data_IF_171092202817
#
_entry.id   IF_171092202817
#
_cell.length_a   1.000
_cell.length_b   1.000
_cell.length_c   1.000
_cell.angle_alpha   90.00
_cell.angle_beta   90.00
_cell.angle_gamma   90.00
#
_symmetry.space_group_name_H-M   'P 1'
#
loop_
_entity.id
_entity.type
_entity.pdbx_description
1 polymer ?
#
# COMPACT_ATOMS: atom_id res chain seq x y z
N UNK A 1 -37.61 52.72 48.89
CA UNK A 1 -38.48 51.65 49.23
C UNK A 1 -37.62 50.62 49.36
N UNK A 2 -37.14 49.93 50.42
CA UNK A 2 -36.33 49.05 51.42
C UNK A 2 -35.77 47.97 50.56
N UNK A 3 -34.19 48.42 50.78
CA UNK A 3 -33.96 47.62 51.82
C UNK A 3 -33.94 46.25 52.38
N UNK A 4 -33.03 45.67 51.93
CA UNK A 4 -32.03 44.63 52.66
C UNK A 4 -31.63 43.63 52.57
N UNK A 5 -30.38 43.92 52.43
CA UNK A 5 -28.58 43.28 53.87
C UNK A 5 -29.05 41.80 54.43
N UNK A 6 -28.19 41.22 54.31
CA UNK A 6 -27.82 39.73 54.95
C UNK A 6 -27.34 39.13 54.26
N UNK A 7 -26.37 38.23 54.55
CA UNK A 7 -25.26 38.27 55.36
C UNK A 7 -23.89 37.63 54.88
N UNK A 8 -22.57 37.48 55.47
CA UNK A 8 -21.34 36.72 54.99
C UNK A 8 -22.20 35.48 55.60
N UNK A 9 -21.43 34.07 54.76
CA UNK A 9 -20.79 33.39 55.36
C UNK A 9 -19.43 32.66 54.78
N UNK A 10 -18.43 32.31 55.74
CA UNK A 10 -17.06 32.07 55.21
C UNK A 10 -17.26 30.49 55.53
N UNK A 11 -16.07 29.98 54.13
CA UNK A 11 -15.54 28.87 54.35
C UNK A 11 -15.86 27.75 53.99
N UNK A 12 -14.51 26.73 53.84
CA UNK A 12 -13.35 26.86 53.54
C UNK A 12 -12.77 26.46 52.81
N UNK A 13 -11.63 26.49 52.11
CA UNK A 13 -11.04 25.95 50.96
C UNK A 13 -10.27 24.55 51.20
N UNK A 14 -10.70 24.11 49.96
CA UNK A 14 -9.99 22.32 50.44
C UNK A 14 -9.36 22.54 49.02
N UNK A 15 -7.89 22.94 48.62
CA UNK A 15 -7.21 22.92 47.93
C UNK A 15 -6.65 21.44 47.79
N UNK A 16 -7.20 21.03 46.70
CA UNK A 16 -6.70 19.93 46.44
C UNK A 16 -5.80 19.63 45.29
N UNK A 17 -4.83 20.10 45.50
CA UNK A 17 -3.37 20.44 44.73
C UNK A 17 -3.09 18.38 43.86
N UNK A 18 -3.57 18.79 42.57
CA UNK A 18 -2.81 17.60 42.16
C UNK A 18 -1.33 17.50 41.61
N UNK A 19 -0.95 16.43 42.06
CA UNK A 19 0.57 16.94 42.02
C UNK A 19 0.82 16.33 40.50
N UNK A 20 1.08 17.67 39.83
CA UNK A 20 1.31 17.38 38.69
C UNK A 20 3.12 16.58 38.32
N UNK A 21 2.87 14.99 37.82
CA UNK A 21 3.69 14.40 37.77
C UNK A 21 4.53 14.55 36.57
N UNK A 22 5.49 15.67 36.27
CA UNK A 22 6.49 15.75 34.85
C UNK A 22 6.91 14.71 35.15
N UNK A 23 7.19 13.76 34.48
CA UNK A 23 8.02 12.37 34.16
C UNK A 23 8.77 13.26 33.05
N UNK A 24 9.86 14.51 33.48
CA UNK A 24 10.85 14.58 32.98
C UNK A 24 12.05 13.42 32.48
N UNK A 25 11.46 12.53 31.84
CA UNK A 25 12.69 12.20 31.35
C UNK A 25 13.69 12.31 30.18
N UNK A 26 14.84 12.29 30.86
CA UNK A 26 15.92 12.83 29.88
C UNK A 26 15.77 11.76 28.43
N UNK A 27 15.38 12.36 27.53
CA UNK A 27 16.03 11.95 25.94
C UNK A 27 17.06 11.46 25.84
N UNK A 28 18.70 11.68 26.17
CA UNK A 28 19.69 11.38 26.58
C UNK A 28 19.41 10.20 27.76
N UNK A 29 18.99 9.77 28.67
CA UNK A 29 18.66 9.48 29.95
C UNK A 29 18.28 7.53 29.13
N UNK A 30 17.04 7.96 28.32
CA UNK A 30 16.26 6.97 27.68
C UNK A 30 17.24 6.63 26.30
N UNK A 31 18.06 7.07 25.64
CA UNK A 31 18.94 6.30 24.47
C UNK A 31 19.98 5.81 24.86
N UNK A 32 20.74 6.27 26.32
CA UNK A 32 21.36 5.33 26.99
C UNK A 32 21.27 3.91 27.38
N UNK A 33 19.82 4.10 28.20
CA UNK A 33 19.06 2.70 28.57
C UNK A 33 18.97 1.86 27.60
N UNK A 34 18.80 2.33 26.34
CA UNK A 34 17.87 1.70 24.98
C UNK A 34 19.88 1.46 24.56
N UNK A 35 20.49 1.83 24.73
CA UNK A 35 22.03 1.24 24.00
C UNK A 35 22.57 0.51 24.72
N UNK A 36 22.40 0.41 26.11
CA UNK A 36 22.56 -0.94 26.90
C UNK A 36 21.75 -1.86 27.02
N UNK A 37 20.75 -1.90 26.53
CA UNK A 37 19.50 -3.02 26.80
C UNK A 37 20.03 -3.56 25.45
N UNK A 38 20.07 -2.91 24.45
CA UNK A 38 20.94 -3.30 22.61
C UNK A 38 22.22 -4.26 23.14
N UNK A 39 22.71 -3.75 23.69
CA UNK A 39 24.15 -4.38 24.18
C UNK A 39 23.89 -5.60 25.20
N UNK A 40 22.76 -5.48 25.94
CA UNK A 40 22.72 -7.09 26.63
C UNK A 40 22.39 -8.19 25.89
N UNK A 41 21.61 -7.64 24.77
CA UNK A 41 20.85 -8.94 23.72
C UNK A 41 21.79 -9.79 23.49
N UNK A 42 21.53 -11.38 23.44
CA UNK A 42 22.37 -12.29 22.82
C UNK A 42 22.76 -11.91 21.37
N UNK A 43 24.09 -12.17 21.31
CA UNK A 43 24.35 -12.15 19.86
C UNK A 43 24.28 -13.47 19.54
N UNK A 44 23.35 -13.56 18.94
CA UNK A 44 22.87 -15.02 18.35
C UNK A 44 24.04 -14.98 17.30
N UNK A 45 24.78 -15.67 16.99
CA UNK A 45 25.79 -15.70 16.01
C UNK A 45 24.85 -16.14 15.18
N UNK A 46 24.14 -15.40 14.15
CA UNK A 46 23.22 -16.24 12.60
C UNK A 46 24.78 -16.79 12.18
N UNK A 47 24.80 -17.83 12.17
CA UNK A 47 25.46 -18.78 10.85
C UNK A 47 25.05 -18.33 9.43
N UNK A 48 25.83 -17.59 8.84
CA UNK A 48 26.01 -16.96 7.84
C UNK A 48 25.24 -18.12 6.33
N UNK A 49 25.45 -19.21 6.88
CA UNK A 49 25.52 -20.25 6.00
C UNK A 49 24.39 -21.26 5.35
N UNK A 50 23.15 -20.78 5.39
CA UNK A 50 22.01 -21.37 4.84
C UNK A 50 21.34 -20.71 3.39
N UNK A 51 21.97 -19.16 3.26
CA UNK A 51 22.01 -18.63 2.01
C UNK A 51 23.13 -17.93 1.29
N UNK A 52 23.91 -18.34 1.52
CA UNK A 52 25.53 -18.12 0.87
C UNK A 52 25.49 -19.45 0.20
N UNK A 53 23.87 -19.36 -1.09
CA UNK A 53 23.96 -20.00 -2.08
C UNK A 53 25.41 -19.72 -3.26
N UNK A 54 26.16 -19.73 -3.83
CA UNK A 54 27.29 -19.60 -4.02
C UNK A 54 26.55 -18.80 -5.54
N UNK A 55 27.26 -17.61 -5.65
CA UNK A 55 26.61 -16.61 -6.56
C UNK A 55 26.94 -17.35 -8.16
N UNK A 56 26.09 -17.68 -8.69
CA UNK A 56 26.36 -18.01 -10.06
C UNK A 56 24.98 -18.89 -10.39
N UNK A 57 24.92 -19.85 -10.35
CA UNK A 57 23.71 -21.07 -10.60
C UNK A 57 22.12 -21.06 -10.11
N UNK A 58 22.10 -20.29 -9.65
CA UNK A 58 20.15 -19.89 -8.70
C UNK A 58 20.15 -18.92 -9.05
N UNK A 59 20.74 -17.52 -9.57
CA UNK A 59 20.63 -16.64 -9.93
C UNK A 59 19.92 -16.72 -11.18
N UNK A 60 20.33 -16.98 -12.04
CA UNK A 60 20.21 -17.19 -13.36
C UNK A 60 18.89 -18.62 -13.55
N UNK A 61 18.38 -18.88 -12.19
CA UNK A 61 16.98 -19.75 -12.58
C UNK A 61 16.26 -18.81 -11.55
N UNK A 62 15.98 -17.84 -10.96
CA UNK A 62 14.77 -16.94 -10.60
C UNK A 62 14.82 -15.51 -11.49
N UNK A 63 13.70 -15.27 -11.62
CA UNK A 63 12.76 -14.59 -12.02
C UNK A 63 12.83 -12.98 -11.76
N UNK A 64 12.10 -11.93 -12.16
CA UNK A 64 12.04 -11.09 -11.30
C UNK A 64 11.27 -11.18 -10.10
N UNK A 65 11.95 -10.11 -9.43
CA UNK A 65 10.70 -10.02 -8.02
C UNK A 65 9.23 -9.32 -8.57
N UNK A 66 8.07 -9.88 -8.26
CA UNK A 66 7.22 -9.43 -8.55
C UNK A 66 6.24 -8.85 -7.45
N UNK A 67 6.03 -8.10 -7.79
CA UNK A 67 4.48 -7.51 -6.65
C UNK A 67 3.12 -7.96 -6.92
N UNK A 68 2.71 -9.04 -6.28
CA UNK A 68 1.59 -9.84 -6.96
C UNK A 68 -0.14 -8.92 -5.89
N UNK A 69 -0.89 -8.88 -6.63
CA UNK A 69 -2.22 -7.93 -6.72
C UNK A 69 -3.22 -8.74 -7.01
N UNK A 70 -4.49 -8.19 -6.32
CA UNK A 70 -5.62 -8.67 -6.89
C UNK A 70 -6.52 -7.44 -7.66
N UNK A 71 -6.92 -7.41 -8.51
CA UNK A 71 -8.02 -6.47 -9.25
C UNK A 71 -9.25 -7.11 -9.79
N UNK A 72 -10.39 -6.60 -8.84
CA UNK A 72 -11.92 -7.68 -9.23
C UNK A 72 -11.47 -8.97 -8.74
N UNK A 73 -11.42 -9.44 -9.69
CA UNK A 73 -11.39 -11.32 -9.70
C UNK A 73 -10.35 -11.67 -10.21
N UNK A 74 -9.32 -11.15 -10.67
CA UNK A 74 -7.83 -11.17 -11.67
C UNK A 74 -6.77 -11.22 -10.89
N UNK A 75 -5.91 -12.11 -10.83
CA UNK A 75 -4.72 -11.97 -10.24
C UNK A 75 -3.58 -11.03 -11.32
N UNK A 76 -3.21 -10.72 -10.90
CA UNK A 76 -2.02 -9.24 -11.35
C UNK A 76 -0.69 -9.32 -10.90
N UNK A 77 0.20 -8.97 -11.41
CA UNK A 77 1.61 -8.69 -10.78
C UNK A 77 2.40 -7.68 -11.64
N UNK A 78 3.07 -7.05 -11.00
CA UNK A 78 4.33 -5.99 -11.66
C UNK A 78 5.03 -6.23 -11.26
N UNK A 79 6.41 -5.99 -11.83
CA UNK A 79 8.11 -5.93 -11.01
C UNK A 79 7.62 -4.88 -10.02
N UNK A 80 8.11 -5.58 -8.89
CA UNK A 80 8.23 -5.14 -7.96
C UNK A 80 9.44 -3.26 -7.69
N UNK A 81 10.34 -4.02 -8.44
CA UNK A 81 10.85 -2.43 -8.42
C UNK A 81 10.30 -1.05 -9.43
N UNK A 82 8.96 -0.97 -9.55
CA UNK A 82 8.29 -0.06 -10.22
C UNK A 82 7.40 0.21 -9.84
N UNK A 83 7.46 -0.46 -8.20
CA UNK A 83 6.18 0.11 -7.05
C UNK A 83 7.14 1.04 -6.49
N UNK A 84 6.37 2.04 -6.18
CA UNK A 84 7.44 2.99 -4.96
C UNK A 84 6.82 2.72 -3.77
N UNK A 85 5.18 2.56 -3.62
CA UNK A 85 4.72 2.55 -2.50
C UNK A 85 3.20 1.41 -2.46
N UNK A 86 3.27 0.88 -1.13
CA UNK A 86 1.71 0.02 -1.00
C UNK A 86 1.05 0.95 0.54
N UNK A 87 0.20 1.59 -0.10
CA UNK A 87 -0.50 2.66 0.84
C UNK A 87 -1.74 1.79 1.34
N UNK A 88 -2.53 2.38 2.20
CA UNK A 88 -3.66 2.18 2.68
C UNK A 88 -4.60 2.67 2.17
N UNK A 89 -5.74 2.39 1.73
CA UNK A 89 -7.02 3.34 0.64
C UNK A 89 -7.20 4.17 1.27
N UNK A 90 -6.93 5.25 0.25
CA UNK A 90 -7.39 6.88 0.72
C UNK A 90 -8.34 7.25 -0.36
N UNK A 91 -9.30 8.64 0.23
CA UNK A 91 -9.77 9.16 -0.67
C UNK A 91 -9.40 10.29 -1.70
N UNK A 92 -9.77 9.97 -2.82
CA UNK A 92 -9.30 10.76 -4.01
C UNK A 92 -9.95 11.77 -4.08
N UNK A 93 -9.26 13.15 -5.34
CA UNK A 93 -10.72 14.42 -4.86
C UNK A 93 -11.01 14.35 -6.61
N UNK A 94 -11.62 14.14 -7.25
CA UNK A 94 -11.90 14.29 -8.77
C UNK A 94 -11.37 15.47 -9.29
N UNK A 95 -10.93 15.91 -10.35
CA UNK A 95 -10.70 16.78 -11.22
C UNK A 95 -11.31 17.37 -12.40
N UNK A 96 -11.92 18.68 -11.72
CA UNK A 96 -13.03 19.41 -12.60
C UNK A 96 -12.80 19.14 -14.13
N UNK A 97 -14.05 18.99 -15.06
CA UNK A 97 -13.84 19.09 -16.68
C UNK A 97 -12.90 18.25 -17.26
N UNK A 98 -12.55 17.25 -16.17
CA UNK A 98 -11.80 15.76 -17.03
C UNK A 98 -13.02 15.09 -17.28
N UNK A 99 -12.87 14.62 -18.78
CA UNK A 99 -13.80 13.23 -18.85
C UNK A 99 -13.41 12.33 -19.19
N UNK A 100 -11.84 11.31 -19.07
CA UNK A 100 -11.54 10.41 -19.23
C UNK A 100 -12.12 9.55 -18.16
N UNK A 101 -12.51 8.53 -18.61
CA UNK A 101 -13.14 7.36 -17.34
C UNK A 101 -12.30 7.05 -16.69
N UNK A 102 -10.71 6.57 -16.56
CA UNK A 102 -9.90 5.91 -16.19
C UNK A 102 -8.94 6.91 -15.24
N UNK A 103 -9.67 8.14 -15.23
CA UNK A 103 -8.72 9.43 -14.11
C UNK A 103 -9.98 9.38 -12.83
N UNK A 104 -9.43 8.79 -11.70
CA UNK A 104 -10.44 8.93 -10.41
C UNK A 104 -10.48 10.26 -10.07
N UNK A 105 -9.13 10.56 -10.13
CA UNK A 105 -8.82 11.83 -9.72
C UNK A 105 -7.29 12.18 -9.07
N UNK A 106 -7.14 13.13 -7.91
CA UNK A 106 -6.33 13.06 -6.68
C UNK A 106 -5.86 12.45 -5.70
N UNK A 107 -4.78 11.98 -4.99
CA UNK A 107 -4.67 11.16 -4.22
C UNK A 107 -3.36 11.72 -3.69
N UNK A 108 -3.44 12.17 -2.30
CA UNK A 108 -2.51 12.49 -1.51
C UNK A 108 -1.64 11.52 -1.27
N UNK A 109 -0.39 11.36 -1.01
CA UNK A 109 0.71 10.28 -0.98
C UNK A 109 1.76 11.00 -0.06
N UNK A 110 1.78 10.88 0.86
CA UNK A 110 2.85 11.51 1.68
C UNK A 110 2.97 13.26 1.38
N UNK A 111 1.97 13.86 1.15
CA UNK A 111 2.06 15.27 1.10
C UNK A 111 2.11 15.23 -0.75
N UNK A 112 2.53 14.54 -1.65
CA UNK A 112 2.48 14.64 -2.84
C UNK A 112 1.16 14.09 -3.50
N UNK A 113 0.18 15.20 -4.29
CA UNK A 113 -0.63 15.26 -4.85
C UNK A 113 -0.23 14.58 -6.10
N UNK A 114 -0.54 13.06 -5.92
CA UNK A 114 -0.70 11.78 -7.32
C UNK A 114 -1.97 11.57 -8.09
N UNK A 115 -1.89 11.45 -9.01
CA UNK A 115 -3.18 11.02 -10.17
C UNK A 115 -3.30 9.79 -9.95
N UNK A 116 -4.69 9.55 -9.51
CA UNK A 116 -5.25 8.08 -9.26
C UNK A 116 -5.87 7.86 -10.62
N UNK A 117 -5.73 6.88 -11.05
CA UNK A 117 -6.16 5.87 -12.09
C UNK A 117 -7.37 4.46 -11.72
N UNK A 118 -8.25 4.57 -12.58
CA UNK A 118 -8.51 3.08 -12.82
C UNK A 118 -7.70 2.10 -13.82
N UNK A 119 -6.82 1.70 -12.90
CA UNK A 119 -6.10 0.30 -13.91
C UNK A 119 -7.61 -0.77 -14.47
N UNK A 120 -8.47 -0.80 -13.87
CA UNK A 120 -9.37 -1.86 -14.17
C UNK A 120 -10.00 -1.21 -15.59
N UNK A 121 -10.15 -0.14 -15.26
CA UNK A 121 -11.22 0.51 -16.86
C UNK A 121 -10.21 0.54 -17.99
N UNK A 122 -8.58 0.40 -17.57
CA UNK A 122 -7.71 0.48 -18.80
C UNK A 122 -7.54 -1.21 -19.36
N UNK A 123 -7.52 -1.72 -18.25
CA UNK A 123 -7.68 -3.15 -18.92
C UNK A 123 -8.93 -3.57 -19.16
N UNK A 124 -9.70 -3.36 -18.54
CA UNK A 124 -11.27 -4.06 -19.14
C UNK A 124 -11.74 -4.85 -18.57
N UNK A 125 -11.30 -4.70 -17.07
CA UNK A 125 -11.50 -5.90 -16.03
C UNK A 125 -12.71 -5.13 -15.28
N UNK A 126 -13.69 -6.01 -15.80
CA UNK A 126 -14.96 -5.34 -14.77
C UNK A 126 -15.47 -5.78 -13.65
N UNK A 127 -15.81 -4.89 -12.65
CA UNK A 127 -15.23 -5.59 -11.18
C UNK A 127 -17.02 -6.37 -11.14
N UNK A 128 -17.29 -7.62 -10.65
CA UNK A 128 -18.47 -8.56 -10.55
C UNK A 128 -18.77 -8.01 -9.85
N UNK A 129 -20.67 -8.36 -9.72
CA UNK A 129 -21.66 -7.47 -9.64
C UNK A 129 -21.44 -7.71 -7.77
N UNK A 130 -20.99 -8.89 -7.64
CA UNK A 130 -20.61 -9.51 -6.11
C UNK A 130 -19.53 -8.06 -5.15
N UNK A 131 -18.50 -7.51 -6.02
CA UNK A 131 -18.07 -6.77 -5.57
C UNK A 131 -18.23 -5.04 -5.71
N UNK A 132 -19.45 -4.57 -6.13
CA UNK A 132 -20.06 -3.28 -5.71
C UNK A 132 -20.70 -3.27 -4.70
N UNK A 133 -20.99 -4.41 -3.81
CA UNK A 133 -21.78 -4.39 -2.38
C UNK A 133 -21.33 -3.24 -1.85
N UNK A 134 -21.31 -1.86 -1.61
CA UNK A 134 -20.93 -1.25 -0.29
C UNK A 134 -20.82 -1.75 0.59
N UNK A 135 -19.86 -1.69 1.65
CA UNK A 135 -19.84 -2.34 2.74
C UNK A 135 -20.69 -1.97 3.74
N UNK A 136 -21.76 -2.71 3.85
CA UNK A 136 -23.16 -2.75 5.17
C UNK A 136 -22.29 -2.82 6.44
N UNK A 137 -21.99 -1.96 7.06
CA UNK A 137 -21.76 -1.81 8.41
C UNK A 137 -20.98 -2.91 9.07
N UNK A 138 -20.41 -4.04 8.60
CA UNK A 138 -19.06 -4.73 9.23
C UNK A 138 -18.27 -4.95 9.30
N UNK A 139 -17.17 -4.58 10.54
CA UNK A 139 -16.06 -4.33 10.31
C UNK A 139 -14.92 -5.49 9.81
N UNK A 140 -14.83 -5.32 8.49
CA UNK A 140 -13.95 -5.95 7.47
C UNK A 140 -12.93 -4.96 7.53
N UNK A 141 -11.91 -5.41 7.94
CA UNK A 141 -10.62 -4.58 7.44
C UNK A 141 -10.46 -4.45 6.41
N UNK A 142 -10.46 -3.84 5.62
CA UNK A 142 -10.58 -3.06 4.09
C UNK A 142 -8.78 -3.28 3.47
N UNK A 143 -9.28 -4.48 2.12
CA UNK A 143 -8.29 -5.54 1.89
C UNK A 143 -7.58 -4.41 0.49
N UNK A 144 -8.34 -3.47 0.61
CA UNK A 144 -8.10 -2.70 -0.60
C UNK A 144 -6.60 -1.77 -0.53
N UNK A 145 -6.14 -1.64 -1.29
CA UNK A 145 -4.37 -0.53 -0.84
C UNK A 145 -4.41 0.01 -2.23
N UNK A 146 -3.97 1.19 -2.07
CA UNK A 146 -3.52 1.84 -2.94
C UNK A 146 -2.27 1.61 -3.80
N UNK A 147 -1.80 1.31 -4.85
CA UNK A 147 -0.53 1.08 -5.32
C UNK A 147 -0.10 2.37 -6.25
N UNK A 148 1.64 2.79 -5.66
CA UNK A 148 1.83 3.81 -6.84
C UNK A 148 2.93 3.50 -7.33
N UNK A 149 2.62 3.02 -8.81
CA UNK A 149 3.52 2.57 -10.06
C UNK A 149 4.31 3.92 -10.69
N UNK A 150 5.54 3.98 -10.43
CA UNK A 150 6.74 4.71 -11.27
C UNK A 150 6.56 4.24 -12.26
N UNK A 151 6.65 5.35 -13.56
CA UNK A 151 7.41 5.24 -14.92
C UNK A 151 7.72 6.34 -15.39
N UNK A 152 8.96 6.26 -16.23
CA UNK A 152 9.47 7.16 -15.94
C UNK A 152 10.00 8.18 -15.10
N UNK A 153 9.73 9.73 -14.98
CA UNK A 153 9.33 10.63 -14.03
C UNK A 153 7.82 10.93 -13.58
N UNK A 154 6.84 10.30 -13.88
CA UNK A 154 6.23 10.38 -13.00
C UNK A 154 5.62 9.18 -12.03
N UNK A 155 4.77 9.35 -11.47
CA UNK A 155 4.04 8.84 -10.79
C UNK A 155 2.69 8.44 -10.51
N UNK A 156 2.00 7.52 -10.51
CA UNK A 156 0.78 7.36 -10.70
C UNK A 156 0.25 6.06 -9.51
N UNK A 157 -1.02 6.92 -8.99
CA UNK A 157 -1.74 5.69 -7.98
C UNK A 157 -3.28 5.40 -8.81
N UNK A 158 -3.17 3.80 -8.30
CA UNK A 158 -4.44 2.63 -9.03
C UNK A 158 -4.75 2.17 -7.53
N UNK A 159 -6.19 1.94 -7.33
CA UNK A 159 -6.91 0.62 -6.34
C UNK A 159 -6.61 0.07 -6.95
N UNK A 160 -6.47 -1.37 -5.50
CA UNK A 160 -6.55 -2.90 -5.80
C UNK A 160 -7.33 -3.05 -4.77
N UNK A 161 -7.79 -4.83 -5.40
CA UNK A 161 -8.92 -4.94 -4.16
C UNK A 161 -8.06 -5.93 -2.95
N UNK A 162 -7.08 -6.14 -3.29
CA UNK A 162 -5.84 -6.93 -2.31
C UNK A 162 -4.67 -6.94 -2.82
N UNK A 163 -3.62 -7.09 -1.62
CA UNK A 163 -2.05 -6.75 -2.48
C UNK A 163 -1.62 -8.48 -1.59
N UNK A 164 -1.10 -9.72 -2.19
CA UNK A 164 -0.62 -10.48 -1.52
C UNK A 164 1.17 -10.28 -0.66
N UNK A 165 1.75 -9.53 -1.80
CA UNK A 165 3.52 -9.48 -1.55
C UNK A 165 3.95 -9.23 -2.57
N UNK A 166 5.23 -9.24 -2.33
CA UNK A 166 6.46 -9.59 -3.85
C UNK A 166 6.88 -11.70 -3.90
N UNK A 167 7.35 -11.71 -4.68
CA UNK A 167 7.29 -13.16 -5.12
C UNK A 167 8.21 -13.01 -6.03
N UNK A 168 9.32 -13.84 -5.90
CA UNK A 168 10.66 -14.15 -6.74
C UNK A 168 10.35 -15.70 -7.50
N UNK A 169 9.62 -15.79 -8.82
CA UNK A 169 9.32 -16.99 -9.09
C UNK A 169 10.77 -17.78 -9.94
N UNK A 170 11.12 -18.96 -10.05
CA UNK A 170 11.70 -19.65 -10.98
C UNK A 170 11.11 -19.17 -12.07
N UNK A 171 12.07 -18.61 -12.89
CA UNK A 171 12.20 -18.76 -14.55
C UNK A 171 10.75 -19.73 -15.34
N UNK A 172 11.06 -20.66 -15.13
CA UNK A 172 10.36 -22.18 -15.68
C UNK A 172 8.65 -21.86 -15.11
N UNK A 173 8.39 -21.41 -14.09
CA UNK A 173 6.81 -20.86 -13.89
C UNK A 173 6.29 -19.82 -14.53
N UNK A 174 7.49 -19.55 -15.49
CA UNK A 174 6.97 -17.83 -16.28
C UNK A 174 6.51 -18.63 -18.11
N UNK A 175 5.35 -18.25 -17.80
CA UNK A 175 5.38 -18.59 -19.35
C UNK A 175 4.27 -17.33 -20.41
N UNK A 176 4.85 -17.27 -21.86
CA UNK A 176 4.38 -16.11 -22.28
C UNK A 176 3.17 -16.13 -22.57
N UNK A 177 2.47 -15.03 -22.18
CA UNK A 177 1.18 -14.64 -22.12
C UNK A 177 0.35 -15.35 -23.42
N UNK A 178 -0.57 -15.91 -23.29
CA UNK A 178 -1.38 -16.63 -24.66
C UNK A 178 -2.35 -15.35 -25.17
N UNK A 179 -2.07 -15.45 -26.39
CA UNK A 179 -3.26 -13.97 -26.33
C UNK A 179 -4.97 -14.31 -26.25
N UNK A 180 -5.01 -15.56 -26.07
CA UNK A 180 -6.64 -15.48 -25.75
C UNK A 180 -7.22 -15.86 -24.07
N UNK A 181 -6.06 -16.05 -23.28
CA UNK A 181 -6.25 -16.54 -21.76
C UNK A 181 -6.38 -15.26 -20.80
N UNK A 182 -6.11 -14.26 -21.17
CA UNK A 182 -5.82 -13.10 -20.64
C UNK A 182 -7.40 -11.79 -20.70
N UNK A 183 -8.11 -12.07 -21.82
CA UNK A 183 -9.54 -11.48 -21.65
C UNK A 183 -9.36 -10.16 -21.78
N UNK A 184 -9.54 -9.47 -20.86
CA UNK A 184 -9.48 -7.63 -20.81
C UNK A 184 -8.10 -7.53 -20.56
N UNK A 185 -6.83 -7.78 -20.41
CA UNK A 185 -5.80 -7.76 -19.79
C UNK A 185 -4.65 -7.97 -21.41
N UNK A 186 -5.43 -8.13 -22.67
CA UNK A 186 -4.55 -8.26 -24.12
C UNK A 186 -4.35 -6.75 -24.33
N UNK A 187 -2.61 -7.44 -24.34
CA UNK A 187 -1.95 -6.13 -24.54
C UNK A 187 -1.18 -5.37 -23.48
N UNK A 188 -1.59 -5.81 -22.16
CA UNK A 188 -0.64 -4.95 -21.22
C UNK A 188 -0.12 -6.24 -20.26
N UNK A 189 -0.56 -7.61 -20.82
CA UNK A 189 0.27 -8.88 -20.12
C UNK A 189 1.63 -9.26 -21.27
N UNK A 190 2.63 -9.24 -20.41
CA UNK A 190 3.72 -9.95 -21.58
C UNK A 190 3.98 -11.67 -20.65
N UNK A 191 3.22 -11.76 -19.78
CA UNK A 191 3.95 -13.43 -19.13
C UNK A 191 2.57 -13.31 -18.35
N UNK A 192 2.69 -14.98 -18.20
CA UNK A 192 1.73 -15.58 -17.10
C UNK A 192 2.53 -16.91 -16.07
N UNK A 193 2.36 -16.18 -15.10
CA UNK A 193 3.05 -16.94 -13.76
C UNK A 193 1.57 -17.50 -13.11
N UNK A 194 1.94 -19.22 -13.26
CA UNK A 194 1.55 -19.67 -12.41
C UNK A 194 1.79 -20.30 -10.71
N UNK A 195 0.89 -19.55 -10.10
CA UNK A 195 0.88 -19.29 -8.44
C UNK A 195 -0.11 -19.80 -7.53
N UNK A 196 0.43 -20.69 -6.91
CA UNK A 196 -0.69 -21.70 -6.16
C UNK A 196 -1.60 -21.81 -7.42
N UNK A 197 -2.88 -22.32 -6.91
CA UNK A 197 -3.74 -22.41 -7.46
C UNK A 197 -4.59 -21.47 -8.96
N UNK A 198 -3.66 -19.97 -8.44
CA UNK A 198 -4.38 -18.87 -9.28
C UNK A 198 -3.16 -19.00 -10.55
N UNK A 199 -3.96 -18.25 -11.74
CA UNK A 199 -3.00 -18.02 -13.01
C UNK A 199 -2.89 -16.30 -12.92
N UNK A 200 -1.25 -15.70 -12.71
CA UNK A 200 -1.33 -14.30 -12.42
C UNK A 200 -0.47 -13.97 -13.87
N UNK A 201 -1.85 -12.71 -14.14
CA UNK A 201 -0.99 -12.38 -15.57
C UNK A 201 0.32 -11.04 -15.21
N UNK A 202 1.41 -11.04 -15.67
CA UNK A 202 2.34 -10.35 -15.52
C UNK A 202 2.35 -9.37 -16.23
N UNK A 203 2.01 -7.92 -16.11
CA UNK A 203 1.58 -6.52 -16.81
C UNK A 203 2.83 -5.93 -16.80
N UNK A 204 3.52 -5.40 -18.48
CA UNK A 204 4.23 -4.69 -18.57
C UNK A 204 4.55 -3.17 -17.81
N UNK A 205 4.99 -2.41 -16.80
CA UNK A 205 5.08 -1.72 -16.56
C UNK A 205 4.93 -0.26 -17.44
N UNK A 206 6.10 -0.46 -18.32
CA UNK A 206 5.65 0.64 -19.55
C UNK A 206 4.40 0.84 -20.25
N UNK A 207 3.95 -0.51 -20.92
CA UNK A 207 2.86 -0.18 -21.49
C UNK A 207 1.39 0.49 -20.08
N UNK A 208 1.85 0.12 -19.20
CA UNK A 208 0.58 0.34 -18.20
C UNK A 208 1.16 1.89 -18.15
N UNK A 209 2.17 2.17 -17.97
CA UNK A 209 2.65 3.71 -17.55
C UNK A 209 1.96 4.46 -18.76
N UNK A 210 2.22 3.75 -20.18
CA UNK A 210 1.81 4.87 -21.14
C UNK A 210 0.58 4.88 -21.56
N UNK A 211 -0.24 3.96 -21.10
CA UNK A 211 -1.96 4.06 -20.47
C UNK A 211 -2.69 5.40 -19.81
N UNK A 212 -1.32 5.01 -18.30
CA UNK A 212 -1.69 6.36 -17.68
C UNK A 212 -1.39 7.49 -18.29
N UNK A 213 -0.66 7.50 -18.69
CA UNK A 213 0.19 9.27 -19.33
C UNK A 213 -1.06 9.54 -20.16
N UNK A 214 -1.14 8.56 -21.55
CA UNK A 214 -3.00 8.89 -22.41
C UNK A 214 -3.83 9.40 -22.01
N UNK A 215 -3.99 8.56 -20.64
CA UNK A 215 -5.69 9.00 -19.83
C UNK A 215 -5.27 10.28 -18.72
N UNK A 216 -4.21 11.00 -18.68
CA UNK A 216 -4.02 12.41 -17.98
C UNK A 216 -3.50 13.36 -18.99
N UNK A 217 -3.41 13.12 -20.67
CA UNK A 217 -3.77 13.91 -21.89
C UNK A 217 -4.85 14.46 -22.07
#
# INVERSE_FOLDING_TARGET
MTNREIARETGPESGERHPNFRLSVDAHTLHRQAAELLDRLPVVPVDPAPWRAVPGEEETARGPSLLLFRLADEWLALPASTIEEVAPMRAWHSVPGHRQRALLGLVNLRGALVPCLSLGELLGVQPSPQTQTPPTNTLRVSTSRLLALRHGHHLSAFPVTEVHGTVTPAKTAMGAAPATTLGATDGFAVAVLRWREHVVGVLDPLRVGAAFDRSLA
#
